data_IF_772493709031
#
_entry.id   IF_772493709031
#
_cell.length_a   1.000
_cell.length_b   1.000
_cell.length_c   1.000
_cell.angle_alpha   90.00
_cell.angle_beta   90.00
_cell.angle_gamma   90.00
#
_symmetry.space_group_name_H-M   'P 1'
#
loop_
_entity.id
_entity.type
_entity.pdbx_description
1 polymer ?
#
# COMPACT_ATOMS: atom_id res chain seq x y z
N UNK A 1 -78.85 20.40 -32.19
CA UNK A 1 -77.09 20.54 -32.82
C UNK A 1 -76.55 20.98 -31.24
N UNK A 2 -75.37 19.79 -30.32
CA UNK A 2 -74.76 19.93 -29.67
C UNK A 2 -73.51 21.09 -29.66
N UNK A 3 -73.29 21.81 -29.01
CA UNK A 3 -72.09 22.64 -29.55
C UNK A 3 -70.85 21.98 -28.74
N UNK A 4 -69.47 21.90 -29.41
CA UNK A 4 -68.20 21.01 -29.50
C UNK A 4 -67.85 21.87 -28.00
N UNK A 5 -67.15 21.06 -27.48
CA UNK A 5 -66.28 21.55 -26.44
C UNK A 5 -64.95 22.63 -27.32
N UNK A 6 -64.86 23.09 -26.09
CA UNK A 6 -63.91 23.99 -27.04
C UNK A 6 -62.68 24.16 -25.59
N UNK A 7 -62.46 23.44 -24.60
CA UNK A 7 -61.48 23.82 -23.28
C UNK A 7 -60.93 22.29 -23.42
N UNK A 8 -59.89 22.05 -24.12
CA UNK A 8 -58.84 21.24 -23.09
C UNK A 8 -58.37 21.20 -21.48
N UNK A 9 -58.57 21.67 -20.93
CA UNK A 9 -57.48 21.28 -19.34
C UNK A 9 -57.08 20.87 -19.26
N UNK A 10 -55.61 20.92 -19.98
CA UNK A 10 -54.12 20.04 -19.53
C UNK A 10 -54.29 20.46 -18.03
N UNK A 11 -54.34 19.10 -16.67
CA UNK A 11 -54.26 19.28 -15.68
C UNK A 11 -52.48 18.97 -15.80
N UNK A 12 -51.92 20.24 -15.79
CA UNK A 12 -50.41 20.14 -14.55
C UNK A 12 -50.50 19.20 -13.87
N UNK A 13 -49.76 18.49 -13.34
CA UNK A 13 -49.83 17.74 -12.43
C UNK A 13 -48.86 18.93 -11.41
N UNK A 14 -49.69 19.26 -10.45
CA UNK A 14 -48.90 19.61 -8.98
C UNK A 14 -47.77 19.11 -8.00
N UNK A 15 -46.93 19.90 -7.68
CA UNK A 15 -45.72 19.52 -6.60
C UNK A 15 -46.31 18.27 -5.73
N UNK A 16 -46.99 18.27 -5.31
CA UNK A 16 -47.65 16.80 -4.42
C UNK A 16 -47.25 15.89 -5.13
N UNK A 17 -48.43 15.61 -6.57
CA UNK A 17 -48.50 14.82 -7.16
C UNK A 17 -47.47 14.13 -7.90
N UNK A 18 -46.62 15.13 -8.01
CA UNK A 18 -45.15 15.13 -8.94
C UNK A 18 -43.81 14.16 -8.01
N UNK A 19 -44.27 14.48 -6.77
CA UNK A 19 -43.58 13.65 -5.11
C UNK A 19 -43.82 12.55 -5.31
N UNK A 20 -45.33 12.36 -5.20
CA UNK A 20 -46.12 11.18 -4.68
C UNK A 20 -45.67 10.21 -6.09
N UNK A 21 -46.26 10.69 -7.40
CA UNK A 21 -45.41 9.86 -8.53
C UNK A 21 -43.94 9.24 -8.69
N UNK A 22 -43.20 10.47 -8.28
CA UNK A 22 -41.82 9.66 -7.49
C UNK A 22 -41.46 8.86 -6.30
N UNK A 23 -42.16 8.85 -5.28
CA UNK A 23 -41.93 8.26 -4.45
C UNK A 23 -42.77 6.50 -4.31
N UNK A 24 -44.02 6.69 -5.69
CA UNK A 24 -44.42 4.78 -5.97
C UNK A 24 -43.19 4.48 -6.96
N UNK A 25 -43.08 5.42 -7.94
CA UNK A 25 -41.58 5.04 -8.95
C UNK A 25 -40.55 4.28 -8.21
N UNK A 26 -39.76 4.79 -6.70
CA UNK A 26 -39.10 4.68 -6.29
C UNK A 26 -39.71 3.12 -5.42
N UNK A 27 -40.87 2.84 -4.83
CA UNK A 27 -40.69 2.00 -4.48
C UNK A 27 -40.87 0.41 -5.32
N UNK A 28 -41.46 0.55 -6.37
CA UNK A 28 -41.22 0.14 -7.30
C UNK A 28 -40.30 -0.40 -7.88
N UNK A 29 -38.98 0.35 -7.82
CA UNK A 29 -37.64 0.08 -8.36
C UNK A 29 -36.87 -0.62 -7.20
N UNK A 30 -37.26 -0.38 -5.99
CA UNK A 30 -36.87 -1.08 -4.99
C UNK A 30 -37.24 -2.22 -5.25
N UNK A 31 -38.47 -2.36 -5.19
CA UNK A 31 -39.05 -3.82 -4.95
C UNK A 31 -38.57 -4.74 -6.03
N UNK A 32 -38.55 -4.31 -6.97
CA UNK A 32 -38.03 -5.03 -8.57
C UNK A 32 -35.99 -5.13 -8.02
N UNK A 33 -35.53 -4.43 -7.51
CA UNK A 33 -34.10 -4.75 -7.17
C UNK A 33 -33.97 -5.09 -5.48
N UNK A 34 -34.75 -5.57 -5.10
CA UNK A 34 -34.87 -5.75 -3.47
C UNK A 34 -33.23 -6.64 -3.04
N UNK A 35 -33.10 -7.45 -3.95
CA UNK A 35 -31.62 -8.14 -3.43
C UNK A 35 -30.22 -7.38 -4.11
N UNK A 36 -30.55 -6.66 -5.11
CA UNK A 36 -29.35 -6.00 -5.16
C UNK A 36 -28.92 -4.69 -4.81
N UNK A 37 -29.88 -4.39 -4.04
CA UNK A 37 -30.09 -3.26 -2.81
C UNK A 37 -29.08 -4.01 -1.33
N UNK A 38 -30.01 -4.77 -0.87
CA UNK A 38 -29.31 -5.99 0.06
C UNK A 38 -27.87 -6.07 -0.35
N UNK A 39 -27.36 -6.31 -1.03
CA UNK A 39 -25.77 -6.72 -1.48
C UNK A 39 -25.52 -5.56 -1.75
N UNK A 40 -25.46 -4.16 -1.96
CA UNK A 40 -24.89 -3.22 -1.56
C UNK A 40 -25.23 -2.58 -0.01
N UNK A 41 -26.40 -2.74 0.35
CA UNK A 41 -25.87 -2.13 2.10
C UNK A 41 -24.72 -2.78 2.42
N UNK A 42 -24.83 -4.72 2.37
CA UNK A 42 -24.06 -5.32 3.22
C UNK A 42 -22.66 -5.29 3.08
N UNK A 43 -22.25 -4.52 1.28
CA UNK A 43 -21.31 -4.20 1.44
C UNK A 43 -20.71 -2.68 1.89
N UNK A 44 -21.73 -1.48 1.61
CA UNK A 44 -21.53 -0.14 2.67
C UNK A 44 -20.74 -0.82 4.49
N UNK A 45 -21.81 -1.71 4.57
CA UNK A 45 -21.65 -1.68 5.75
C UNK A 45 -20.29 -2.87 6.02
N UNK A 46 -19.88 -3.49 5.62
CA UNK A 46 -18.86 -3.92 5.80
C UNK A 46 -17.50 -3.06 5.36
N UNK A 47 -17.61 -2.32 4.47
CA UNK A 47 -16.73 -1.21 4.56
C UNK A 47 -16.41 -0.20 5.62
N UNK A 48 -17.60 -0.40 6.00
CA UNK A 48 -17.74 0.95 7.44
C UNK A 48 -17.07 0.35 8.91
N UNK A 49 -17.66 -0.78 8.70
CA UNK A 49 -16.53 -2.04 9.82
C UNK A 49 -15.41 -1.73 9.98
N UNK A 50 -15.11 -2.04 8.86
CA UNK A 50 -13.37 -1.80 8.00
C UNK A 50 -12.71 -0.61 8.75
N UNK A 51 -13.41 0.25 8.79
CA UNK A 51 -13.38 2.28 9.02
C UNK A 51 -12.92 2.64 7.39
N UNK A 52 -13.22 1.73 6.46
CA UNK A 52 -12.33 2.11 5.37
C UNK A 52 -13.44 2.61 4.13
N UNK A 53 -14.78 3.17 4.62
CA UNK A 53 -15.55 3.63 3.83
C UNK A 53 -15.51 5.62 3.64
N UNK A 54 -15.06 6.02 4.75
CA UNK A 54 -14.17 7.08 4.26
C UNK A 54 -13.26 7.67 3.49
N UNK A 55 -12.59 6.51 3.92
CA UNK A 55 -11.09 6.81 2.65
C UNK A 55 -11.26 6.35 1.34
N UNK A 56 -12.61 5.55 1.14
CA UNK A 56 -12.67 4.88 -0.39
C UNK A 56 -13.51 6.04 -0.50
N UNK A 57 -14.74 6.87 0.16
CA UNK A 57 -15.06 8.00 -0.38
C UNK A 57 -14.65 8.98 -0.62
N UNK A 58 -13.21 9.30 0.32
CA UNK A 58 -12.57 10.23 -0.33
C UNK A 58 -11.80 10.12 -1.70
N UNK A 59 -10.98 8.62 -2.03
CA UNK A 59 -10.45 8.15 -2.81
C UNK A 59 -11.35 8.46 -4.17
N UNK A 60 -12.34 8.29 -4.49
CA UNK A 60 -13.83 8.35 -5.04
C UNK A 60 -13.65 9.99 -5.39
N UNK A 61 -13.81 10.97 -4.39
CA UNK A 61 -14.39 12.05 -4.93
C UNK A 61 -12.94 12.85 -4.69
N UNK A 62 -11.91 12.82 -4.49
CA UNK A 62 -10.84 13.02 -5.21
C UNK A 62 -9.85 12.44 -6.69
N UNK A 63 -10.54 11.42 -6.94
CA UNK A 63 -10.18 10.75 -8.18
C UNK A 63 -9.55 11.30 -9.30
N UNK A 64 -10.18 12.90 -9.59
CA UNK A 64 -9.11 13.31 -10.57
C UNK A 64 -7.68 13.94 -10.52
N UNK A 65 -7.16 14.19 -8.91
CA UNK A 65 -6.01 15.10 -8.79
C UNK A 65 -5.31 13.79 -8.40
N UNK A 66 -5.81 12.19 -7.74
CA UNK A 66 -4.99 11.45 -6.82
C UNK A 66 -4.79 10.20 -8.48
N UNK A 67 -5.83 9.40 -9.09
CA UNK A 67 -5.86 8.43 -9.97
C UNK A 67 -5.45 9.03 -11.29
N UNK A 68 -5.20 10.23 -11.72
CA UNK A 68 -4.75 10.21 -13.16
C UNK A 68 -3.35 10.10 -13.12
N UNK A 69 -2.37 10.71 -11.84
CA UNK A 69 -1.37 11.04 -12.01
C UNK A 69 -0.66 9.64 -11.42
N UNK A 70 -1.32 8.55 -10.87
CA UNK A 70 -0.86 7.28 -10.23
C UNK A 70 -0.86 6.15 -11.04
N UNK A 71 -2.14 6.09 -11.98
CA UNK A 71 -2.71 5.02 -13.07
C UNK A 71 -1.34 5.39 -13.96
N UNK A 72 -0.84 6.64 -14.27
CA UNK A 72 0.00 7.45 -15.63
C UNK A 72 1.20 7.13 -15.00
N UNK A 73 1.64 7.12 -13.70
CA UNK A 73 2.63 6.78 -13.42
C UNK A 73 3.18 5.41 -13.22
N UNK A 74 2.49 4.17 -12.95
CA UNK A 74 1.84 2.76 -12.45
C UNK A 74 2.64 2.62 -13.86
N UNK A 75 1.71 2.57 -14.61
CA UNK A 75 1.87 2.12 -16.27
C UNK A 75 3.33 2.27 -17.10
N UNK A 76 4.42 3.73 -16.08
CA UNK A 76 5.60 3.34 -16.78
C UNK A 76 6.35 2.01 -16.53
N UNK A 77 7.32 1.83 -17.63
CA UNK A 77 8.20 0.66 -17.89
C UNK A 77 8.89 0.24 -16.43
N UNK A 78 9.35 1.49 -15.99
CA UNK A 78 10.24 1.63 -15.05
C UNK A 78 9.88 0.89 -14.02
N UNK A 79 8.28 0.76 -13.28
CA UNK A 79 7.63 0.11 -12.63
C UNK A 79 7.12 -1.30 -13.01
N UNK A 80 6.82 -1.26 -14.29
CA UNK A 80 6.65 -3.12 -14.38
C UNK A 80 6.98 -4.02 -14.11
N UNK A 81 8.30 -4.14 -13.70
CA UNK A 81 8.98 -5.34 -12.56
C UNK A 81 8.98 -5.35 -11.88
N UNK A 82 8.34 -4.18 -10.67
CA UNK A 82 8.03 -4.01 -9.52
C UNK A 82 6.53 -4.70 -9.50
N UNK A 83 5.37 -4.33 -10.12
CA UNK A 83 4.50 -5.12 -10.12
C UNK A 83 4.25 -6.51 -10.62
N UNK A 84 4.77 -6.89 -11.83
CA UNK A 84 5.17 -8.08 -12.22
C UNK A 84 5.47 -8.87 -10.82
N UNK A 85 6.23 -8.46 -9.59
CA UNK A 85 7.03 -9.40 -8.69
C UNK A 85 6.48 -8.57 -7.51
N UNK A 86 5.25 -8.53 -7.29
CA UNK A 86 4.76 -7.49 -5.85
C UNK A 86 4.47 -8.67 -5.18
N UNK A 87 4.03 -9.63 -5.55
CA UNK A 87 3.85 -11.03 -4.76
C UNK A 87 5.17 -11.78 -4.18
N UNK A 88 5.95 -12.18 -5.19
CA UNK A 88 7.09 -12.86 -4.64
C UNK A 88 7.82 -11.05 -3.88
N UNK A 89 8.30 -10.31 -4.03
CA UNK A 89 8.50 -9.37 -2.92
C UNK A 89 7.89 -9.56 -1.52
N UNK A 90 6.45 -9.81 -1.69
CA UNK A 90 5.82 -9.84 -0.27
C UNK A 90 6.10 -11.10 0.29
N UNK A 91 6.05 -12.11 -0.43
CA UNK A 91 6.48 -13.36 -0.08
C UNK A 91 7.71 -13.48 0.45
N UNK A 92 8.60 -12.44 0.43
CA UNK A 92 9.90 -12.69 0.06
C UNK A 92 10.38 -11.51 1.69
N UNK A 93 9.67 -10.59 2.01
CA UNK A 93 9.22 -9.85 3.14
C UNK A 93 8.86 -11.06 4.31
N UNK A 94 7.91 -11.84 3.98
CA UNK A 94 7.27 -12.50 4.91
C UNK A 94 8.38 -13.52 5.82
N UNK A 95 9.28 -13.99 4.90
CA UNK A 95 10.42 -14.53 5.35
C UNK A 95 11.99 -13.92 5.67
N UNK A 96 11.99 -13.04 5.50
CA UNK A 96 13.23 -11.85 6.35
C UNK A 96 12.86 -11.93 7.78
N UNK A 97 13.99 -12.25 8.70
CA UNK A 97 13.57 -12.31 9.55
C UNK A 97 14.26 -10.51 10.27
N UNK A 98 13.23 -9.92 10.03
CA UNK A 98 13.52 -8.32 10.53
C UNK A 98 14.21 -8.29 11.74
N UNK A 99 14.10 -8.47 12.75
CA UNK A 99 14.93 -8.56 14.09
C UNK A 99 16.08 -8.87 13.80
N UNK A 100 16.80 -9.41 12.88
CA UNK A 100 18.31 -9.65 12.41
C UNK A 100 18.72 -8.49 11.66
N UNK A 101 17.81 -8.17 10.30
CA UNK A 101 18.14 -6.85 9.30
C UNK A 101 18.05 -6.14 10.79
N UNK A 102 16.87 -5.96 11.93
CA UNK A 102 17.14 -4.58 12.37
C UNK A 102 18.49 -4.84 13.15
N UNK A 103 19.23 -5.68 14.06
CA UNK A 103 20.38 -5.82 15.03
C UNK A 103 21.48 -6.04 13.72
N UNK A 104 22.07 -6.14 12.73
CA UNK A 104 22.46 -5.65 11.64
C UNK A 104 22.80 -4.57 11.02
N UNK A 105 21.66 -3.69 11.21
CA UNK A 105 21.27 -2.26 11.17
C UNK A 105 22.39 -1.63 11.85
N UNK A 106 21.79 -1.93 13.35
CA UNK A 106 22.54 -0.71 14.31
C UNK A 106 24.15 -1.59 14.48
N UNK A 107 24.73 -2.64 13.98
CA UNK A 107 25.87 -2.79 14.20
C UNK A 107 26.87 -1.99 13.34
N UNK A 108 26.26 -2.56 11.72
CA UNK A 108 26.55 -1.18 10.72
C UNK A 108 26.81 0.12 11.16
N UNK A 109 25.40 0.58 12.13
CA UNK A 109 25.69 2.50 11.93
C UNK A 109 26.81 2.38 13.34
N UNK A 110 26.92 1.52 14.22
CA UNK A 110 27.83 1.67 14.95
C UNK A 110 29.70 1.46 14.71
N UNK A 111 29.44 0.48 13.64
CA UNK A 111 30.70 0.89 13.21
C UNK A 111 31.33 2.06 12.24
N UNK A 112 29.81 2.39 11.50
CA UNK A 112 30.33 3.91 10.80
C UNK A 112 30.85 4.60 11.83
N UNK A 113 29.87 5.28 12.63
CA UNK A 113 30.37 6.38 13.95
C UNK A 113 32.02 5.48 14.57
N UNK A 114 32.13 4.45 14.49
CA UNK A 114 33.39 4.38 14.98
C UNK A 114 34.71 4.95 13.87
N UNK A 115 34.41 4.31 12.61
CA UNK A 115 35.18 4.84 11.55
C UNK A 115 35.44 6.32 11.57
N UNK A 116 34.31 6.92 11.55
CA UNK A 116 34.54 9.04 11.75
C UNK A 116 35.12 8.78 12.90
N UNK A 117 35.38 8.94 13.91
CA UNK A 117 35.52 8.35 15.07
C UNK A 117 37.38 8.16 14.96
N UNK A 118 37.64 7.09 14.04
CA UNK A 118 38.99 7.43 14.06
C UNK A 118 39.97 7.80 12.93
N UNK A 119 39.04 8.23 11.87
CA UNK A 119 39.53 9.13 10.46
C UNK A 119 39.62 10.26 10.94
N UNK A 120 39.82 10.49 12.29
CA UNK A 120 40.52 11.89 12.82
C UNK A 120 42.07 11.87 12.67
N UNK A 121 42.56 10.50 12.09
CA UNK A 121 43.92 10.32 12.18
C UNK A 121 44.13 9.95 10.64
N UNK A 122 45.05 10.71 9.72
CA UNK A 122 45.77 10.18 8.91
C UNK A 122 47.12 9.35 8.51
N UNK A 123 46.68 8.75 9.67
CA UNK A 123 47.78 7.27 10.11
C UNK A 123 47.14 6.34 9.12
N UNK A 124 48.30 5.52 8.23
CA UNK A 124 47.81 4.85 7.30
C UNK A 124 48.64 3.34 8.33
N UNK A 125 47.34 2.54 8.42
CA UNK A 125 47.80 1.34 8.96
C UNK A 125 48.59 0.00 8.37
N UNK A 126 49.72 -0.16 9.02
CA UNK A 126 50.64 -0.68 8.85
C UNK A 126 50.42 -2.91 8.55
N UNK A 127 50.53 -3.32 8.21
CA UNK A 127 50.92 -4.69 7.95
C UNK A 127 50.75 -5.61 9.36
N UNK A 128 52.11 -4.70 9.87
CA UNK A 128 52.48 -4.73 11.62
C UNK A 128 51.05 -4.84 12.26
N UNK A 129 51.00 -3.42 11.94
CA UNK A 129 49.41 -2.84 12.81
C UNK A 129 48.04 -3.78 12.57
N UNK A 130 48.10 -4.44 11.57
CA UNK A 130 46.98 -5.10 10.75
C UNK A 130 47.25 -6.46 11.71
N UNK A 131 48.48 -7.43 11.85
CA UNK A 131 48.60 -8.18 12.96
C UNK A 131 48.19 -8.17 14.18
N UNK A 132 48.59 -6.92 14.73
CA UNK A 132 48.42 -6.77 15.89
C UNK A 132 46.61 -6.23 16.46
N UNK A 133 46.10 -5.70 15.46
CA UNK A 133 44.64 -5.39 15.24
C UNK A 133 43.76 -7.14 15.25
N UNK A 134 44.06 -7.76 14.68
CA UNK A 134 43.73 -9.30 14.90
C UNK A 134 43.95 -9.77 16.13
N UNK A 135 44.74 -9.40 17.16
CA UNK A 135 44.66 -9.55 18.56
C UNK A 135 43.72 -9.26 19.63
N UNK A 136 42.94 -8.35 18.95
CA UNK A 136 42.41 -7.40 19.53
C UNK A 136 40.59 -8.44 19.42
N UNK A 137 40.30 -8.36 20.69
CA UNK A 137 38.88 -9.27 20.86
C UNK A 137 37.76 -8.93 19.90
N UNK A 138 36.97 -7.48 19.51
CA UNK A 138 36.42 -6.74 19.23
C UNK A 138 36.40 -6.78 17.49
N UNK A 139 37.97 -6.44 16.92
CA UNK A 139 38.39 -6.83 15.62
C UNK A 139 38.11 -8.10 15.22
N UNK A 140 38.58 -9.24 16.26
CA UNK A 140 38.82 -10.65 15.40
C UNK A 140 37.31 -11.08 15.40
N UNK A 141 35.85 -10.88 16.31
CA UNK A 141 34.65 -10.75 15.96
C UNK A 141 34.53 -10.51 15.12
N UNK A 142 34.61 -9.30 14.95
CA UNK A 142 34.32 -8.80 13.39
C UNK A 142 34.90 -9.48 12.08
N UNK A 143 36.03 -9.76 12.29
CA UNK A 143 36.84 -10.53 11.01
C UNK A 143 35.99 -12.06 11.32
N UNK A 144 35.99 -12.52 12.39
CA UNK A 144 34.92 -13.83 11.97
C UNK A 144 33.60 -13.68 11.76
N UNK A 145 33.03 -12.82 12.31
CA UNK A 145 31.56 -13.07 11.55
C UNK A 145 31.43 -12.74 9.95
N UNK A 146 32.51 -11.77 9.54
CA UNK A 146 32.51 -11.77 8.08
C UNK A 146 32.94 -12.81 7.23
N UNK A 147 33.48 -13.95 8.16
CA UNK A 147 34.00 -15.32 7.73
C UNK A 147 33.06 -16.30 7.48
N UNK A 148 32.42 -16.18 8.98
CA UNK A 148 31.44 -16.91 8.56
C UNK A 148 30.09 -16.39 8.16
N UNK A 149 29.45 -15.43 7.76
CA UNK A 149 28.69 -14.83 6.29
C UNK A 149 28.96 -15.43 5.28
N UNK A 150 30.31 -14.73 4.98
CA UNK A 150 30.62 -15.54 3.62
C UNK A 150 30.95 -17.19 3.47
N UNK A 151 31.68 -17.40 4.57
CA UNK A 151 30.46 -19.25 4.68
C UNK A 151 29.21 -19.75 4.28
N UNK A 152 28.48 -18.42 4.76
CA UNK A 152 27.26 -18.77 4.60
C UNK A 152 26.55 -18.80 3.42
N UNK A 153 26.96 -17.58 2.51
CA UNK A 153 26.57 -17.10 1.16
C UNK A 153 27.35 -18.48 0.22
N UNK A 154 28.42 -18.67 0.84
CA UNK A 154 28.56 -20.14 -0.25
C UNK A 154 28.24 -21.86 -0.03
N UNK A 155 26.91 -21.71 0.84
CA UNK A 155 26.28 -22.72 1.28
C UNK A 155 24.96 -22.92 -0.16
N UNK A 156 24.97 -24.22 -0.86
CA UNK A 156 24.23 -24.24 -1.14
C UNK A 156 22.64 -23.83 -0.56
N UNK A 157 21.68 -23.30 -0.83
CA UNK A 157 20.49 -23.65 0.01
C UNK A 157 20.14 -25.13 0.14
N UNK A 158 20.14 -25.39 1.21
CA UNK A 158 18.90 -26.89 1.34
C UNK A 158 17.92 -26.79 0.81
N UNK A 159 17.35 -28.00 0.28
CA UNK A 159 16.39 -28.23 -0.24
C UNK A 159 15.46 -28.50 0.72
#
# INVERSE_FOLDING_TARGET
MAKAITKIKRMEMNQEQIRAKKAQKLEDEIADNGESLEKAIELIRALDEAGMLEALTALVKHKEDAIENIVTEANKERYSNVLENISGFMFLLGEIDVSKVQELSTRLNQGMEGAMKGSKREEKTSVMDLAKALRDPEINQGVTMMLHFLKGLGRAPEN
#
